data_IF_273664827327
#
_entry.id   IF_273664827327
#
_cell.length_a   1.000
_cell.length_b   1.000
_cell.length_c   1.000
_cell.angle_alpha   90.00
_cell.angle_beta   90.00
_cell.angle_gamma   90.00
#
_symmetry.space_group_name_H-M   'P 1'
#
loop_
_entity.id
_entity.type
_entity.pdbx_description
1 polymer ?
#
# COMPACT_ATOMS: atom_id res chain seq x y z
N UNK A 1 -7.04 17.06 -11.08
CA UNK A 1 -7.11 15.78 -10.45
C UNK A 1 -8.54 14.87 -9.78
N UNK A 2 -9.00 14.18 -9.69
CA UNK A 2 -9.79 13.30 -9.49
C UNK A 2 -10.62 14.46 -8.23
N UNK A 3 -11.80 14.27 -8.39
CA UNK A 3 -13.05 14.97 -7.39
C UNK A 3 -13.94 14.53 -6.60
N UNK A 4 -14.65 14.95 -5.75
CA UNK A 4 -15.60 14.15 -5.06
C UNK A 4 -17.12 14.11 -6.09
N UNK A 5 -17.21 12.69 -6.58
CA UNK A 5 -18.76 12.62 -7.17
C UNK A 5 -19.80 12.98 -6.17
N UNK A 6 -21.27 13.74 -6.65
CA UNK A 6 -22.24 14.02 -5.72
C UNK A 6 -23.08 12.63 -6.18
N UNK A 7 -23.52 11.74 -5.57
CA UNK A 7 -24.55 10.59 -5.87
C UNK A 7 -26.23 11.40 -6.15
N UNK A 8 -26.46 11.16 -7.26
CA UNK A 8 -27.74 11.90 -7.99
C UNK A 8 -28.93 11.60 -7.27
N UNK A 9 -28.87 10.46 -6.21
CA UNK A 9 -30.30 10.18 -5.60
C UNK A 9 -30.41 10.67 -4.07
N UNK A 10 -29.04 10.35 -3.47
CA UNK A 10 -28.78 10.50 -2.05
C UNK A 10 -27.83 11.99 -1.91
N UNK A 11 -27.71 12.45 -2.84
CA UNK A 11 -26.99 13.69 -2.58
C UNK A 11 -26.02 13.92 -1.61
N UNK A 12 -24.96 12.33 -1.16
CA UNK A 12 -23.85 12.02 -0.53
C UNK A 12 -22.92 12.39 -1.91
N UNK A 13 -21.88 12.76 -1.27
CA UNK A 13 -20.12 12.47 -2.21
C UNK A 13 -19.80 11.53 -1.70
N UNK A 14 -19.18 10.90 -3.35
CA UNK A 14 -18.40 9.63 -2.98
C UNK A 14 -16.82 9.85 -3.53
N UNK A 15 -16.18 9.48 -3.02
CA UNK A 15 -14.71 8.83 -3.75
C UNK A 15 -14.61 7.86 -4.90
N UNK A 16 -14.66 8.77 -6.32
CA UNK A 16 -14.88 7.69 -7.70
C UNK A 16 -13.55 7.70 -8.19
N UNK A 17 -12.66 6.78 -8.29
CA UNK A 17 -10.96 6.54 -8.78
C UNK A 17 -10.75 5.08 -9.43
N UNK A 18 -10.14 5.43 -10.73
CA UNK A 18 -9.69 4.52 -11.36
C UNK A 18 -8.00 3.62 -10.72
N UNK A 19 -8.63 3.04 -10.41
CA UNK A 19 -6.63 2.08 -10.28
C UNK A 19 -6.12 2.08 -11.10
N UNK A 20 -4.14 2.25 -10.86
CA UNK A 20 -3.52 1.68 -11.71
C UNK A 20 -3.44 0.63 -12.54
N UNK A 21 -3.17 1.00 -13.84
CA UNK A 21 -3.59 -0.58 -14.67
C UNK A 21 -2.57 -1.58 -14.38
N UNK A 22 -1.25 -1.26 -14.07
CA UNK A 22 -0.51 -1.99 -12.84
C UNK A 22 -1.22 -2.99 -12.11
N UNK A 23 -1.36 -2.75 -11.12
CA UNK A 23 -2.61 -2.72 -10.12
C UNK A 23 -3.42 -3.47 -10.30
N UNK A 24 -4.11 -3.42 -11.21
CA UNK A 24 -5.65 -4.58 -11.94
C UNK A 24 -5.04 -5.41 -12.28
N UNK A 25 -3.89 -5.16 -13.57
CA UNK A 25 -3.31 -6.91 -13.63
C UNK A 25 -2.88 -7.06 -12.65
N UNK A 26 -2.57 -7.20 -11.61
CA UNK A 26 -2.46 -8.06 -10.68
C UNK A 26 -3.57 -8.03 -9.33
N UNK A 27 -5.17 -8.09 -9.81
CA UNK A 27 -5.89 -8.25 -9.10
C UNK A 27 -6.81 -7.56 -8.48
N UNK A 28 -5.84 -6.52 -8.33
CA UNK A 28 -6.44 -5.00 -7.89
C UNK A 28 -7.72 -4.73 -9.02
N UNK A 29 -8.64 -4.06 -7.78
CA UNK A 29 -10.44 -3.72 -8.38
C UNK A 29 -9.84 -3.12 -9.55
N UNK A 30 -10.76 -2.59 -10.60
CA UNK A 30 -10.22 -1.45 -11.61
C UNK A 30 -11.00 -0.37 -11.14
N UNK A 31 -11.70 -0.09 -10.65
CA UNK A 31 -12.68 1.59 -9.93
C UNK A 31 -12.98 1.06 -8.92
N UNK A 32 -12.17 1.60 -7.67
CA UNK A 32 -12.57 1.97 -6.51
C UNK A 32 -14.07 3.45 -6.11
N UNK A 33 -14.90 2.60 -5.82
CA UNK A 33 -15.75 4.15 -5.18
C UNK A 33 -16.16 3.65 -3.82
N UNK A 34 -16.15 4.94 -2.83
CA UNK A 34 -16.19 4.75 -1.29
C UNK A 34 -17.20 6.09 -1.37
N UNK A 35 -18.10 6.20 -0.36
CA UNK A 35 -18.68 7.06 0.41
C UNK A 35 -17.93 7.88 1.10
N UNK A 36 -17.89 9.13 0.92
CA UNK A 36 -17.63 10.25 1.85
C UNK A 36 -17.86 10.40 3.14
N UNK A 37 -19.20 10.16 3.32
CA UNK A 37 -20.36 10.28 4.15
C UNK A 37 -20.69 11.44 4.78
N UNK A 38 -20.89 12.64 3.40
CA UNK A 38 -21.24 13.75 3.45
C UNK A 38 -22.31 14.39 2.55
N UNK A 39 -23.33 15.18 2.51
CA UNK A 39 -23.51 15.97 1.16
C UNK A 39 -22.97 17.54 1.25
N UNK A 40 -22.13 17.86 2.18
CA UNK A 40 -21.40 18.95 2.22
C UNK A 40 -20.47 19.14 1.19
N UNK A 41 -20.19 19.67 0.28
CA UNK A 41 -19.24 20.48 -0.71
C UNK A 41 -17.97 20.42 -0.17
N UNK A 42 -17.40 21.31 0.69
CA UNK A 42 -16.65 21.40 1.59
C UNK A 42 -16.07 20.50 2.11
N UNK A 43 -16.81 19.75 3.02
CA UNK A 43 -16.46 18.50 3.67
C UNK A 43 -15.99 17.52 2.86
N UNK A 44 -16.67 17.39 1.95
CA UNK A 44 -16.24 16.47 0.99
C UNK A 44 -14.88 16.37 -0.17
N UNK A 45 -14.54 17.69 -0.11
CA UNK A 45 -13.47 18.25 -0.55
C UNK A 45 -12.40 17.72 0.05
N UNK A 46 -12.54 18.00 1.58
CA UNK A 46 -11.46 17.89 2.88
C UNK A 46 -10.98 16.05 2.69
N UNK A 47 -12.08 15.42 2.69
CA UNK A 47 -12.40 13.99 3.05
C UNK A 47 -11.68 13.06 1.76
N UNK A 48 -12.17 13.86 0.43
CA UNK A 48 -11.77 13.15 -0.64
C UNK A 48 -9.83 13.36 -0.31
N UNK A 49 -9.43 14.70 -0.45
CA UNK A 49 -7.81 14.97 -0.83
C UNK A 49 -7.47 13.60 0.95
N UNK A 50 -7.93 13.86 1.61
CA UNK A 50 -7.10 13.05 2.91
C UNK A 50 -7.43 11.24 1.96
N UNK A 51 -8.48 10.74 2.24
CA UNK A 51 -8.39 9.61 1.68
C UNK A 51 -7.69 8.81 0.39
N UNK A 52 -7.81 10.21 -0.81
CA UNK A 52 -7.05 9.85 -1.83
C UNK A 52 -5.75 9.76 -1.47
N UNK A 53 -4.89 10.65 -0.63
CA UNK A 53 -3.79 10.63 -0.22
C UNK A 53 -3.48 9.32 0.36
N UNK A 54 -3.94 8.36 1.19
CA UNK A 54 -4.35 7.07 1.82
C UNK A 54 -3.96 6.51 0.87
N UNK A 55 -4.75 6.43 0.04
CA UNK A 55 -4.88 5.36 -1.50
C UNK A 55 -3.56 5.26 -2.52
N UNK A 56 -3.04 6.52 -2.44
CA UNK A 56 -1.83 7.03 -2.67
C UNK A 56 -0.96 6.11 -2.44
N UNK A 57 -0.62 6.11 -0.82
CA UNK A 57 0.38 5.14 0.10
C UNK A 57 -0.08 3.64 0.13
N UNK A 58 -1.45 3.20 -0.20
CA UNK A 58 -1.68 1.83 -0.51
C UNK A 58 -1.50 1.22 -1.52
N UNK A 59 -1.28 2.30 -2.78
CA UNK A 59 -0.96 1.57 -4.36
C UNK A 59 0.15 1.63 -4.54
N UNK A 60 1.07 2.08 -3.52
CA UNK A 60 2.66 2.37 -3.83
C UNK A 60 2.97 1.41 -2.79
N UNK A 61 2.50 0.73 -1.64
CA UNK A 61 2.70 -0.28 -1.02
C UNK A 61 2.43 -1.55 -1.63
N UNK A 62 1.36 -1.56 -2.62
CA UNK A 62 1.06 -2.79 -3.65
C UNK A 62 2.71 -2.86 -4.32
N UNK A 63 2.73 -1.74 -5.03
CA UNK A 63 3.43 -2.06 -6.01
C UNK A 63 5.27 -2.56 -5.40
N UNK A 64 5.74 -2.33 -3.97
CA UNK A 64 6.55 -2.88 -3.66
C UNK A 64 6.87 -4.44 -3.63
N UNK A 65 5.89 -5.15 -4.20
CA UNK A 65 5.40 -7.08 -4.48
C UNK A 65 5.27 -7.19 -2.74
N UNK A 66 4.62 -8.54 -2.49
CA UNK A 66 4.37 -9.31 -1.42
C UNK A 66 5.79 -9.54 -0.88
N UNK A 67 6.25 -9.20 0.53
CA UNK A 67 7.78 -9.03 0.85
C UNK A 67 7.41 -9.43 2.30
N UNK A 68 8.40 -10.31 3.02
CA UNK A 68 8.72 -10.74 4.17
C UNK A 68 8.25 -9.80 5.13
N UNK A 69 7.89 -9.65 5.87
CA UNK A 69 7.79 -8.18 7.19
C UNK A 69 8.48 -8.93 8.49
N UNK A 70 9.23 -8.26 8.86
CA UNK A 70 9.93 -8.53 10.74
C UNK A 70 8.74 -9.14 11.52
N UNK A 71 8.76 -9.86 12.30
CA UNK A 71 7.90 -10.04 13.18
C UNK A 71 7.52 -8.86 14.13
N UNK A 72 8.80 -8.15 14.97
CA UNK A 72 8.37 -7.34 15.63
C UNK A 72 7.73 -6.13 14.72
N UNK A 73 7.34 -5.46 13.45
CA UNK A 73 6.67 -4.84 13.44
C UNK A 73 5.45 -5.30 12.81
N UNK A 74 5.05 -6.49 12.85
CA UNK A 74 3.83 -7.14 12.54
C UNK A 74 2.92 -7.16 14.02
N UNK A 75 3.79 -7.46 15.05
CA UNK A 75 3.41 -7.06 16.82
C UNK A 75 3.63 -6.16 17.12
N UNK A 76 4.12 -4.88 16.39
CA UNK A 76 3.48 -3.14 16.88
C UNK A 76 2.45 -3.01 15.64
N UNK A 77 1.91 -3.39 14.79
CA UNK A 77 0.70 -3.63 13.91
C UNK A 77 -0.07 -3.84 14.67
N UNK A 78 -0.12 -4.58 15.58
CA UNK A 78 -1.16 -5.53 15.94
C UNK A 78 -1.51 -4.12 17.02
N UNK A 79 -0.42 -4.06 18.19
CA UNK A 79 -0.39 -3.19 19.23
C UNK A 79 -0.92 -1.29 18.32
N UNK A 80 -0.84 -0.98 17.51
CA UNK A 80 -1.44 0.47 16.95
C UNK A 80 -2.99 -0.17 16.61
N UNK A 81 -3.30 -1.31 16.26
CA UNK A 81 -4.88 -1.60 16.11
C UNK A 81 -5.72 -1.90 17.83
N UNK A 82 -5.11 -2.01 18.88
CA UNK A 82 -5.06 -2.48 20.08
C UNK A 82 -5.45 -1.12 20.24
N UNK A 83 -4.21 0.09 19.69
CA UNK A 83 -4.61 1.55 20.78
C UNK A 83 -6.17 1.72 19.70
N UNK A 84 -6.61 1.32 18.47
CA UNK A 84 -7.67 2.21 18.06
C UNK A 84 -8.59 1.59 18.61
N UNK A 85 -8.67 0.56 19.07
CA UNK A 85 -9.71 -0.80 19.76
C UNK A 85 -9.95 0.23 20.47
N UNK A 86 -9.34 0.38 21.82
CA UNK A 86 -9.61 0.96 23.18
C UNK A 86 -10.15 2.47 22.79
N UNK A 87 -9.91 3.13 21.73
CA UNK A 87 -10.38 4.37 21.41
C UNK A 87 -12.03 4.54 21.11
N UNK A 88 -12.16 3.07 20.68
CA UNK A 88 -13.86 3.09 20.32
C UNK A 88 -14.38 2.98 21.49
N UNK A 89 -13.92 2.72 22.71
CA UNK A 89 -14.67 2.07 24.05
C UNK A 89 -14.03 2.88 25.34
N UNK A 90 -13.45 3.76 24.93
CA UNK A 90 -12.65 4.67 26.29
C UNK A 90 -13.54 5.07 26.99
N UNK A 91 -14.63 6.02 26.92
CA UNK A 91 -15.37 6.16 27.78
C UNK A 91 -16.40 5.34 28.90
N UNK A 92 -17.48 4.11 27.96
CA UNK A 92 -18.26 3.60 28.14
C UNK A 92 -17.61 2.16 27.54
N UNK A 93 -17.68 1.57 28.64
CA UNK A 93 -17.43 0.24 27.76
C UNK A 93 -18.28 -0.48 27.60
N UNK A 94 -19.42 -0.35 27.77
CA UNK A 94 -20.75 -0.78 27.33
C UNK A 94 -21.00 -2.22 28.55
N UNK A 95 -22.31 -2.65 27.79
CA UNK A 95 -22.76 -3.64 28.80
C UNK A 95 -22.01 -5.22 29.41
N UNK A 96 -21.46 -5.68 30.24
CA UNK A 96 -20.49 -6.83 30.66
C UNK A 96 -21.13 -8.01 29.97
N UNK A 97 -22.12 -8.09 30.07
CA UNK A 97 -22.75 -9.48 29.09
C UNK A 97 -22.51 -10.07 27.83
N UNK A 98 -22.10 -9.03 27.21
CA UNK A 98 -21.91 -9.13 25.90
C UNK A 98 -20.49 -8.95 25.99
N UNK A 99 -19.80 -8.66 27.20
CA UNK A 99 -18.02 -9.20 26.99
C UNK A 99 -18.35 -10.22 26.88
N UNK A 100 -18.97 -10.73 28.04
CA UNK A 100 -18.96 -12.28 28.84
C UNK A 100 -19.08 -13.24 27.36
N UNK A 101 -20.31 -12.64 26.57
CA UNK A 101 -20.67 -13.89 25.47
C UNK A 101 -19.38 -13.56 24.37
N UNK A 102 -18.74 -12.57 24.28
CA UNK A 102 -17.19 -12.23 22.97
C UNK A 102 -16.58 -12.76 23.90
N UNK A 103 -16.17 -13.31 25.40
CA UNK A 103 -14.80 -13.73 26.03
C UNK A 103 -15.14 -15.17 25.53
N UNK A 104 -16.01 -15.93 26.25
CA UNK A 104 -16.69 -17.64 25.74
C UNK A 104 -16.53 -17.71 24.15
N UNK A 105 -17.12 -17.12 23.67
CA UNK A 105 -16.56 -17.19 21.70
C UNK A 105 -15.12 -17.72 21.40
N UNK A 106 -14.41 -16.53 21.98
CA UNK A 106 -13.52 -16.17 21.72
C UNK A 106 -11.88 -17.10 22.34
N UNK A 107 -12.68 -18.17 23.25
CA UNK A 107 -12.16 -18.99 23.69
C UNK A 107 -12.23 -20.43 23.32
N UNK A 108 -13.03 -20.47 22.48
CA UNK A 108 -12.78 -21.90 21.44
C UNK A 108 -11.93 -22.05 20.90
N UNK A 109 -11.43 -23.22 21.08
CA UNK A 109 -9.68 -23.38 20.44
C UNK A 109 -9.36 -23.38 18.76
N UNK A 110 -11.21 -23.87 18.34
CA UNK A 110 -10.93 -24.08 16.82
C UNK A 110 -10.40 -22.69 16.05
N UNK A 111 -9.55 -22.28 16.03
CA UNK A 111 -8.46 -21.33 15.71
C UNK A 111 -7.91 -21.39 14.13
N UNK A 112 -8.86 -22.21 13.62
CA UNK A 112 -7.47 -22.43 12.23
C UNK A 112 -7.14 -21.80 11.68
N UNK A 113 -5.81 -21.41 11.18
CA UNK A 113 -5.74 -20.47 9.92
C UNK A 113 -6.94 -19.82 8.95
N UNK A 114 -7.55 -20.37 8.17
CA UNK A 114 -8.70 -20.18 7.56
C UNK A 114 -9.99 -19.38 8.32
N UNK A 115 -10.24 -20.18 9.35
CA UNK A 115 -10.92 -19.34 10.02
C UNK A 115 -10.83 -17.94 10.38
N UNK A 116 -9.37 -17.73 10.96
CA UNK A 116 -8.55 -16.47 11.72
C UNK A 116 -8.47 -15.86 10.43
N UNK A 117 -8.47 -15.97 9.48
CA UNK A 117 -8.21 -15.15 7.99
C UNK A 117 -9.87 -14.27 8.14
N UNK A 118 -11.16 -15.46 8.07
CA UNK A 118 -12.41 -14.97 7.61
C UNK A 118 -12.45 -14.21 8.80
N UNK A 119 -11.96 -13.69 9.80
CA UNK A 119 -12.22 -12.49 11.03
C UNK A 119 -11.51 -11.47 11.17
N UNK A 120 -10.11 -11.88 10.35
CA UNK A 120 -9.13 -10.71 10.66
C UNK A 120 -8.38 -10.48 9.11
N UNK A 121 -8.72 -10.91 8.66
CA UNK A 121 -8.03 -11.37 7.23
C UNK A 121 -8.33 -9.88 6.51
N UNK A 122 -9.38 -9.08 6.25
CA UNK A 122 -9.41 -7.72 6.29
C UNK A 122 -8.77 -6.68 6.37
N UNK A 123 -9.21 -6.75 7.86
CA UNK A 123 -8.64 -6.13 8.71
C UNK A 123 -6.65 -5.83 8.64
N UNK A 124 -6.74 -7.11 8.48
CA UNK A 124 -5.02 -7.49 8.66
C UNK A 124 -4.44 -7.04 7.53
N UNK A 125 -4.91 -6.95 6.13
CA UNK A 125 -4.57 -6.74 5.06
C UNK A 125 -4.66 -4.87 4.99
N UNK A 126 -5.99 -3.99 5.45
CA UNK A 126 -5.96 -2.84 5.35
C UNK A 126 -4.64 -2.48 6.43
N UNK A 127 -4.54 -2.77 7.54
CA UNK A 127 -3.88 -2.41 8.33
C UNK A 127 -2.21 -2.36 7.60
N UNK A 128 -1.84 -3.47 7.18
CA UNK A 128 -0.54 -3.51 6.41
C UNK A 128 -0.62 -2.11 5.32
N UNK A 129 -1.52 -2.06 4.30
CA UNK A 129 -1.37 -1.40 3.35
C UNK A 129 -1.25 0.54 4.09
N UNK A 130 -2.14 0.92 5.06
CA UNK A 130 -2.32 1.83 5.56
C UNK A 130 -0.35 1.83 6.05
N UNK A 131 0.30 1.21 6.78
CA UNK A 131 1.39 0.92 7.28
C UNK A 131 2.41 1.11 5.85
N UNK A 132 1.75 1.17 4.93
CA UNK A 132 3.22 1.43 3.52
C UNK A 132 3.68 -0.16 3.90
N UNK A 133 2.89 -1.28 3.93
CA UNK A 133 3.69 -2.39 3.60
C UNK A 133 2.26 -3.78 2.59
N UNK A 134 3.04 -4.72 2.10
CA UNK A 134 2.89 -5.22 1.09
C UNK A 134 3.59 -6.70 1.65
N UNK A 135 2.36 -7.58 2.55
CA UNK A 135 3.25 -8.71 3.04
C UNK A 135 2.86 -9.91 2.39
N UNK A 136 3.65 -10.87 2.49
CA UNK A 136 3.76 -11.88 1.92
C UNK A 136 2.93 -12.88 2.32
N UNK A 137 2.20 -14.09 2.12
CA UNK A 137 1.29 -15.00 3.00
C UNK A 137 1.73 -15.27 4.35
N UNK A 138 2.84 -15.36 4.52
CA UNK A 138 2.93 -16.00 5.66
C UNK A 138 3.50 -15.15 6.63
N UNK A 139 3.72 -13.55 6.64
CA UNK A 139 3.46 -12.50 7.24
C UNK A 139 2.31 -12.00 7.87
N UNK A 140 1.31 -12.00 6.26
CA UNK A 140 0.50 -12.07 6.69
C UNK A 140 -0.63 -12.80 7.80
N UNK A 141 -0.58 -14.24 6.91
CA UNK A 141 -1.20 -15.38 8.64
C UNK A 141 -0.68 -14.88 9.79
N UNK A 142 1.04 -14.24 10.16
CA UNK A 142 1.62 -14.14 11.45
C UNK A 142 0.77 -12.83 12.17
N UNK A 143 0.50 -12.06 11.33
CA UNK A 143 -0.23 -10.37 12.03
C UNK A 143 -1.62 -11.41 12.30
N UNK A 144 -2.95 -11.71 11.34
CA UNK A 144 -3.59 -12.62 11.62
C UNK A 144 -3.75 -13.13 12.85
N UNK A 145 -2.83 -14.08 12.95
CA UNK A 145 -2.46 -14.56 14.66
C UNK A 145 -2.45 -13.86 15.52
N UNK A 146 -1.35 -12.89 15.46
CA UNK A 146 -1.37 -11.86 16.62
C UNK A 146 -2.81 -10.70 16.92
N UNK A 147 -3.60 -10.67 15.63
CA UNK A 147 -4.59 -9.80 15.89
C UNK A 147 -5.90 -10.73 16.81
N UNK A 148 -5.22 -11.74 16.43
CA UNK A 148 -6.36 -12.52 17.70
C UNK A 148 -5.84 -13.08 18.83
N UNK A 149 -4.54 -12.87 19.01
CA UNK A 149 -4.39 -13.00 20.86
C UNK A 149 -4.41 -11.60 21.10
N UNK A 150 -4.35 -10.41 20.27
CA UNK A 150 -4.90 -9.03 20.81
C UNK A 150 -6.42 -8.89 21.04
N UNK A 151 -6.82 -9.28 19.95
CA UNK A 151 -8.43 -9.25 20.23
C UNK A 151 -9.37 -10.00 21.75
N UNK A 152 -8.34 -11.38 21.91
CA UNK A 152 -8.72 -12.10 23.47
C UNK A 152 -8.27 -11.11 24.10
N UNK A 153 -6.90 -10.18 24.59
CA UNK A 153 -6.90 -9.59 25.93
C UNK A 153 -7.48 -8.22 25.83
N UNK A 154 -7.74 -7.32 24.84
CA UNK A 154 -8.88 -6.55 24.48
C UNK A 154 -9.91 -7.01 25.40
N UNK A 155 -10.90 -8.01 24.84
CA UNK A 155 -11.84 -8.70 25.29
C UNK A 155 -11.73 -8.93 26.91
N UNK A 156 -10.85 -9.32 27.21
CA UNK A 156 -10.50 -9.61 28.48
C UNK A 156 -11.07 -8.24 29.86
N UNK A 157 -10.00 -7.53 29.02
CA UNK A 157 -9.59 -5.61 30.31
C UNK A 157 -11.18 -5.37 29.51
N UNK A 158 -11.28 -5.50 28.77
CA UNK A 158 -13.01 -4.46 28.69
C UNK A 158 -13.88 -5.05 29.40
N UNK A 159 -14.17 -6.42 29.27
CA UNK A 159 -14.94 -7.00 30.37
C UNK A 159 -14.91 -6.49 32.14
N UNK A 160 -13.27 -6.73 32.37
CA UNK A 160 -13.40 -5.78 33.86
C UNK A 160 -13.75 -4.44 34.27
N UNK A 161 -13.29 -3.93 33.06
CA UNK A 161 -13.41 -2.22 32.72
C UNK A 161 -15.37 -1.91 32.85
N UNK A 162 -15.79 -2.86 32.30
CA UNK A 162 -17.69 -2.62 32.16
C UNK A 162 -17.92 -3.48 33.57
N UNK A 163 -17.33 -4.09 34.44
CA UNK A 163 -17.42 -4.32 35.64
C UNK A 163 -17.20 -3.02 36.97
N UNK A 164 -16.38 -2.22 36.14
CA UNK A 164 -15.68 -0.78 37.64
C UNK A 164 -14.17 -0.96 37.29
N UNK A 165 -13.63 -1.84 36.54
CA UNK A 165 -12.07 -2.31 37.26
C UNK A 165 -11.71 -1.27 36.11
N UNK A 166 -11.14 -0.48 36.18
CA UNK A 166 -10.51 0.86 35.01
C UNK A 166 -8.50 0.70 35.61
N UNK A 167 -8.27 0.11 36.37
CA UNK A 167 -6.81 -0.51 36.59
C UNK A 167 -6.08 -0.35 34.80
N UNK A 168 -4.97 0.37 34.72
CA UNK A 168 -4.39 0.33 33.41
C UNK A 168 -3.69 -1.18 33.07
N UNK A 169 -4.12 -1.29 31.53
CA UNK A 169 -3.58 -3.11 30.95
C UNK A 169 -2.01 -2.76 30.77
N UNK A 170 -1.48 -3.69 31.75
CA UNK A 170 -0.02 -3.61 31.76
C UNK A 170 0.13 -4.69 30.52
N UNK A 171 -0.54 -5.64 29.94
CA UNK A 171 -0.23 -6.22 28.34
C UNK A 171 0.18 -5.62 27.46
N UNK A 172 -0.35 -3.74 27.02
CA UNK A 172 -0.35 -2.56 25.93
C UNK A 172 1.08 -2.85 26.13
N UNK A 173 2.07 -2.57 27.25
CA UNK A 173 3.55 -2.63 27.56
C UNK A 173 4.24 -3.25 26.74
N UNK A 174 3.98 -4.57 26.03
CA UNK A 174 4.57 -5.12 25.49
C UNK A 174 4.80 -5.22 23.81
N UNK A 175 3.63 -4.08 23.47
CA UNK A 175 3.73 -3.73 22.22
C UNK A 175 5.26 -3.35 21.93
N UNK A 176 6.09 -3.66 20.51
CA UNK A 176 7.12 -2.54 19.97
C UNK A 176 6.59 -1.04 19.82
N UNK A 177 7.09 -0.17 19.72
CA UNK A 177 7.00 1.22 19.24
C UNK A 177 6.30 0.92 17.55
N UNK A 178 5.64 1.16 16.64
CA UNK A 178 5.44 1.37 15.62
C UNK A 178 6.67 2.19 15.02
N UNK A 179 7.25 1.61 13.46
CA UNK A 179 8.47 2.47 13.79
C UNK A 179 8.38 2.23 11.71
N UNK A 180 7.65 3.31 10.96
CA UNK A 180 7.59 3.09 9.84
C UNK A 180 8.97 2.57 9.08
N UNK A 181 9.13 1.27 8.78
CA UNK A 181 10.27 0.77 8.48
C UNK A 181 10.34 1.52 6.92
N UNK A 182 11.21 2.25 6.30
CA UNK A 182 11.97 2.91 5.13
C UNK A 182 12.57 1.26 4.73
N UNK A 183 11.45 0.82 3.79
CA UNK A 183 11.87 -0.30 3.00
C UNK A 183 13.21 -0.19 2.99
N UNK A 184 13.71 -1.18 3.78
CA UNK A 184 15.81 -1.24 3.23
C UNK A 184 15.78 -1.37 2.26
N UNK A 185 16.57 -0.17 1.49
CA UNK A 185 16.98 0.07 0.32
C UNK A 185 17.71 -1.57 -0.02
N UNK A 186 16.72 -2.10 -0.79
CA UNK A 186 17.33 -3.19 -1.37
C UNK A 186 18.84 -3.32 -1.82
N UNK A 187 19.39 -4.28 -1.13
CA UNK A 187 20.91 -4.56 -0.91
C UNK A 187 21.11 -4.44 -2.17
N UNK A 188 22.07 -2.97 -2.74
CA UNK A 188 22.47 -2.79 -4.42
C UNK A 188 22.56 -4.85 -5.01
N UNK A 189 21.37 -5.19 -5.73
CA UNK A 189 22.00 -6.50 -6.50
C UNK A 189 22.60 -6.16 -7.30
N UNK A 190 23.57 -7.70 -7.82
CA UNK A 190 24.25 -7.54 -8.74
C UNK A 190 24.33 -6.64 -9.79
N UNK A 191 25.23 -5.97 -10.55
CA UNK A 191 25.81 -5.24 -11.53
C UNK A 191 25.30 -6.24 -12.99
N UNK A 192 24.50 -6.82 -12.85
CA UNK A 192 24.30 -7.67 -14.21
C UNK A 192 22.80 -7.45 -14.48
N UNK A 193 21.88 -6.37 -13.64
CA UNK A 193 21.16 -5.70 -14.42
C UNK A 193 20.90 -4.87 -14.24
N UNK A 194 21.74 -4.18 -15.37
CA UNK A 194 21.47 -2.27 -15.22
C UNK A 194 21.13 -1.88 -16.87
N UNK A 195 20.37 -0.61 -16.99
CA UNK A 195 19.96 -0.06 -18.21
C UNK A 195 20.79 0.08 -19.33
N UNK A 196 22.30 0.89 -18.67
CA UNK A 196 23.18 0.47 -19.64
C UNK A 196 23.78 -0.38 -19.97
N UNK A 197 23.99 -2.04 -19.22
CA UNK A 197 24.04 -3.28 -19.81
C UNK A 197 23.02 -3.67 -20.68
N UNK A 198 22.43 -3.71 -20.06
CA UNK A 198 20.77 -4.49 -21.23
C UNK A 198 20.84 -3.77 -22.29
N UNK A 199 21.42 -2.07 -22.77
CA UNK A 199 21.58 -1.64 -23.78
C UNK A 199 22.47 -1.85 -24.60
N UNK A 200 23.68 -2.10 -24.03
CA UNK A 200 24.93 -2.37 -24.52
C UNK A 200 24.30 -4.21 -25.28
N UNK A 201 23.46 -5.24 -25.06
CA UNK A 201 23.47 -6.11 -25.17
C UNK A 201 22.88 -5.83 -26.63
N UNK A 202 21.91 -5.13 -26.34
CA UNK A 202 21.02 -4.33 -27.65
C UNK A 202 21.57 -3.97 -28.59
N UNK A 203 22.64 -2.83 -28.48
CA UNK A 203 23.27 -2.28 -29.05
C UNK A 203 24.04 -3.15 -29.85
N UNK A 204 24.81 -4.15 -29.43
CA UNK A 204 25.69 -4.94 -30.07
C UNK A 204 25.03 -5.51 -31.17
N UNK A 205 23.70 -6.26 -30.35
CA UNK A 205 23.05 -7.01 -31.27
C UNK A 205 22.19 -6.38 -32.92
N UNK A 206 22.13 -4.81 -32.18
CA UNK A 206 20.93 -3.69 -33.57
C UNK A 206 22.58 -3.61 -34.44
N UNK A 207 23.93 -3.52 -34.06
CA UNK A 207 24.78 -3.12 -34.83
C UNK A 207 25.44 -4.25 -36.09
N UNK A 208 25.26 -5.89 -35.22
CA UNK A 208 26.03 -7.14 -35.67
C UNK A 208 25.11 -7.30 -36.94
N UNK A 209 23.98 -6.75 -36.68
CA UNK A 209 22.85 -6.83 -37.88
C UNK A 209 22.96 -6.29 -38.98
N UNK A 210 23.66 -5.29 -39.39
CA UNK A 210 24.24 -4.05 -40.27
C UNK A 210 23.04 -3.22 -39.84
N UNK A 211 22.23 -2.76 -38.95
CA UNK A 211 21.58 -1.57 -38.52
C UNK A 211 22.02 -0.37 -38.62
N UNK A 212 21.38 1.09 -38.99
CA UNK A 212 22.30 2.02 -39.05
C UNK A 212 22.84 2.34 -36.87
N UNK A 213 24.23 2.65 -37.07
CA UNK A 213 24.61 3.35 -36.10
C UNK A 213 24.18 4.34 -35.08
N UNK A 214 23.65 5.47 -36.11
CA UNK A 214 22.50 6.56 -35.82
C UNK A 214 21.54 6.16 -34.98
N UNK A 215 20.94 5.19 -35.23
CA UNK A 215 19.69 4.20 -34.51
C UNK A 215 20.10 4.12 -33.26
N UNK A 216 21.36 3.54 -33.29
CA UNK A 216 21.88 3.26 -31.58
C UNK A 216 22.35 4.43 -30.62
N UNK A 217 22.59 5.62 -31.40
CA UNK A 217 23.24 6.94 -30.96
C UNK A 217 21.78 7.64 -30.36
N UNK A 218 20.81 7.69 -31.22
CA UNK A 218 20.15 8.37 -30.67
C UNK A 218 19.29 7.36 -29.52
N UNK A 219 18.80 6.39 -29.71
CA UNK A 219 18.05 5.14 -28.49
C UNK A 219 19.40 5.43 -27.15
N UNK A 220 20.52 5.63 -27.32
CA UNK A 220 21.63 6.03 -26.07
C UNK A 220 20.99 6.54 -25.16
N UNK A 221 21.02 8.22 -26.48
CA UNK A 221 20.99 9.58 -25.31
C UNK A 221 19.17 9.58 -25.28
N UNK A 222 18.20 9.14 -25.22
CA UNK A 222 17.18 8.48 -24.48
C UNK A 222 17.12 7.73 -23.58
N UNK A 223 17.76 6.93 -23.32
CA UNK A 223 17.81 5.89 -22.06
C UNK A 223 18.84 7.11 -21.19
N UNK A 224 19.99 7.90 -21.62
CA UNK A 224 20.78 8.50 -20.40
C UNK A 224 19.76 9.69 -20.12
N UNK A 225 18.81 9.63 -20.69
CA UNK A 225 17.88 11.33 -20.16
C UNK A 225 16.71 10.13 -19.45
N UNK A 226 16.63 9.14 -19.92
CA UNK A 226 15.60 8.21 -18.80
C UNK A 226 16.40 8.01 -17.01
N UNK A 227 17.61 7.84 -17.46
CA UNK A 227 18.43 7.15 -16.16
C UNK A 227 18.85 8.45 -15.82
N UNK A 228 19.22 9.74 -16.10
CA UNK A 228 19.05 10.95 -15.30
C UNK A 228 17.72 11.37 -14.67
N UNK A 229 16.52 10.49 -15.11
CA UNK A 229 15.43 11.10 -14.18
C UNK A 229 14.89 10.08 -13.70
N UNK A 230 15.05 8.85 -13.53
CA UNK A 230 15.17 8.16 -12.01
C UNK A 230 15.84 7.99 -11.36
N UNK A 231 17.05 8.50 -11.23
CA UNK A 231 18.47 8.74 -11.04
C UNK A 231 19.27 7.76 -10.30
N UNK A 232 19.09 6.39 -10.95
CA UNK A 232 20.13 4.99 -11.15
C UNK A 232 19.95 4.44 -12.37
N UNK A 233 20.87 3.55 -12.27
CA UNK A 233 21.11 2.45 -13.73
C UNK A 233 20.19 1.07 -13.32
N UNK A 234 19.93 0.67 -11.98
CA UNK A 234 19.13 -0.71 -11.94
C UNK A 234 17.91 -0.72 -12.45
N UNK A 235 17.64 -1.80 -13.47
CA UNK A 235 16.66 -1.73 -14.57
C UNK A 235 15.22 -2.09 -14.40
N UNK A 236 15.74 -3.18 -12.79
CA UNK A 236 14.61 -3.66 -11.96
C UNK A 236 13.94 -2.48 -11.32
N UNK A 237 14.28 -1.19 -11.24
CA UNK A 237 13.99 -0.62 -10.29
C UNK A 237 13.04 0.31 -10.83
N UNK A 238 12.84 0.60 -12.57
CA UNK A 238 12.49 1.22 -13.41
C UNK A 238 11.01 1.08 -13.22
N UNK A 239 10.08 1.54 -12.84
CA UNK A 239 8.37 1.02 -12.75
C UNK A 239 8.02 1.66 -14.20
N UNK A 240 6.66 1.42 -14.86
CA UNK A 240 5.39 2.18 -15.53
C UNK A 240 5.26 3.55 -15.07
N UNK A 241 5.18 3.74 -13.67
CA UNK A 241 4.92 5.25 -13.57
C UNK A 241 6.68 6.06 -13.30
N UNK A 242 7.57 5.55 -13.13
CA UNK A 242 8.52 6.24 -14.10
C UNK A 242 8.66 6.32 -15.56
N UNK A 243 8.27 5.77 -15.74
CA UNK A 243 8.20 5.87 -17.37
C UNK A 243 7.40 7.13 -18.02
N UNK A 244 5.82 6.88 -17.12
CA UNK A 244 4.83 8.05 -17.36
C UNK A 244 5.24 9.16 -16.95
N UNK A 245 5.51 9.58 -15.71
CA UNK A 245 6.61 10.72 -15.27
C UNK A 245 7.61 11.37 -15.79
N UNK A 246 8.52 10.39 -16.63
CA UNK A 246 9.36 10.80 -17.44
C UNK A 246 8.84 11.44 -18.20
N UNK A 247 7.27 10.67 -19.22
CA UNK A 247 6.90 11.04 -20.19
C UNK A 247 6.36 12.53 -20.02
N UNK A 248 6.16 12.77 -18.76
CA UNK A 248 5.28 14.34 -18.58
C UNK A 248 6.64 15.00 -18.27
N UNK A 249 7.42 15.03 -17.62
CA UNK A 249 8.60 15.66 -17.75
C UNK A 249 9.08 16.23 -19.36
N UNK A 250 8.88 14.86 -20.18
CA UNK A 250 9.64 15.23 -21.38
C UNK A 250 8.46 16.63 -22.05
N UNK A 251 7.12 16.19 -21.67
CA UNK A 251 6.68 17.10 -22.41
C UNK A 251 6.46 18.48 -21.58
N UNK A 252 6.40 18.47 -20.42
CA UNK A 252 6.41 19.81 -19.62
C UNK A 252 7.59 20.52 -19.17
N UNK A 253 8.40 19.65 -18.41
CA UNK A 253 9.72 20.49 -18.24
C UNK A 253 10.95 20.60 -19.35
N UNK A 254 10.70 19.42 -20.67
CA UNK A 254 11.75 19.98 -21.64
C UNK A 254 11.09 20.14 -22.81
N UNK A 255 9.94 20.46 -22.99
CA UNK A 255 9.08 20.95 -24.15
C UNK A 255 8.95 20.26 -25.49
N UNK A 256 8.51 18.69 -25.26
CA UNK A 256 9.02 17.92 -26.36
C UNK A 256 7.38 17.83 -26.67
N UNK A 257 7.31 17.81 -27.78
CA UNK A 257 5.67 17.53 -28.38
C UNK A 257 5.06 16.22 -27.78
N UNK A 258 4.24 15.62 -27.94
CA UNK A 258 3.46 14.73 -27.29
C UNK A 258 3.64 13.75 -28.20
N UNK A 259 3.39 14.32 -29.46
CA UNK A 259 3.79 13.10 -30.39
C UNK A 259 4.95 12.53 -30.86
N UNK A 260 5.83 13.99 -30.78
CA UNK A 260 7.09 13.30 -30.53
C UNK A 260 8.16 12.47 -29.35
N UNK A 261 7.33 12.40 -28.23
CA UNK A 261 7.26 11.46 -27.43
C UNK A 261 7.25 10.19 -27.43
N UNK A 262 5.35 10.12 -28.10
CA UNK A 262 5.07 8.48 -28.30
C UNK A 262 5.70 8.10 -29.63
N UNK A 263 5.83 8.67 -30.62
CA UNK A 263 6.80 8.55 -31.88
C UNK A 263 8.18 8.34 -31.83
N UNK A 264 8.81 8.66 -30.73
CA UNK A 264 10.34 8.48 -30.74
C UNK A 264 11.06 7.87 -29.32
N UNK A 265 10.21 8.13 -28.47
CA UNK A 265 10.73 7.72 -26.59
C UNK A 265 10.50 6.47 -26.45
N UNK A 266 8.68 5.83 -27.01
CA UNK A 266 8.08 4.86 -26.47
C UNK A 266 8.05 3.76 -27.72
N UNK A 267 8.89 3.85 -28.48
CA UNK A 267 8.72 3.03 -29.99
C UNK A 267 9.37 1.57 -29.21
N UNK A 268 8.39 0.86 -29.79
CA UNK A 268 8.68 -0.91 -29.11
C UNK A 268 8.42 -1.20 -31.06
#
# INVERSE_FOLDING_TARGET
MPSPIKHPKTGVYYLTVRSPSDLVRSGARPVLEESLRTKDPAEAKRRFALRYEELQQEWQAMRSGPGMIPFAQLVALAGEWRRVLDTMVEQEPGEPQLWAILREKSSVPDATPEGLAKYYGDDAGRLLLKAGLNADDYSRGRLIGQMHIVAKEWVDFQHRRSQGDFRPDQLVERFPAWVPTKVPEQIPSPADFSITEAFKLWERDHLANGKPERTARDFRQKLDSLRTFVGHDDARKVTPEDIALWCDDLRHAKSISGRKVSQKYLVV
#
